data_IF_276143248776
#
_entry.id   IF_276143248776
#
_cell.length_a   1.000
_cell.length_b   1.000
_cell.length_c   1.000
_cell.angle_alpha   90.00
_cell.angle_beta   90.00
_cell.angle_gamma   90.00
#
_symmetry.space_group_name_H-M   'P 1'
#
loop_
_entity.id
_entity.type
_entity.pdbx_description
1 polymer ?
#
# COMPACT_ATOMS: atom_id res chain seq x y z
N UNK A 1 -12.98 -9.03 25.27
CA UNK A 1 -11.90 -8.18 25.48
C UNK A 1 -10.87 -7.75 24.54
N UNK A 2 -11.45 -6.30 23.92
CA UNK A 2 -11.04 -5.61 23.02
C UNK A 2 -9.51 -5.18 23.11
N UNK A 3 -9.15 -5.90 22.69
CA UNK A 3 -7.41 -5.74 22.29
C UNK A 3 -7.27 -4.76 21.49
N UNK A 4 -6.97 -3.54 22.72
CA UNK A 4 -6.06 -2.33 22.56
C UNK A 4 -4.78 -2.33 21.32
N UNK A 5 -5.12 -1.43 20.62
CA UNK A 5 -3.38 -1.03 19.18
C UNK A 5 -2.37 -0.94 20.47
N UNK A 6 -1.49 -1.89 20.27
CA UNK A 6 -0.59 -1.92 21.31
C UNK A 6 0.07 -0.94 20.33
N UNK A 7 0.62 0.12 21.43
CA UNK A 7 1.31 2.04 21.10
C UNK A 7 2.06 1.51 19.52
N UNK A 8 1.94 2.19 18.71
CA UNK A 8 2.46 2.33 17.13
C UNK A 8 3.07 3.67 17.07
N UNK A 9 4.50 3.57 17.06
CA UNK A 9 5.18 4.42 16.53
C UNK A 9 5.21 5.25 14.86
N UNK A 10 5.22 6.49 14.71
CA UNK A 10 5.54 7.39 13.29
C UNK A 10 5.92 8.35 13.04
N UNK A 11 6.53 8.06 12.28
CA UNK A 11 7.29 8.91 11.14
C UNK A 11 6.83 9.54 9.86
N UNK A 12 7.20 10.53 9.53
CA UNK A 12 7.11 11.12 8.06
C UNK A 12 7.99 10.81 6.75
N UNK A 13 8.19 10.29 5.78
CA UNK A 13 8.92 10.38 4.57
C UNK A 13 8.38 11.70 3.43
N UNK A 14 9.20 12.40 3.21
CA UNK A 14 8.88 13.42 2.11
C UNK A 14 8.82 12.64 0.84
N UNK A 15 8.10 12.91 0.25
CA UNK A 15 7.71 12.49 -1.42
C UNK A 15 7.04 13.01 -2.58
N UNK A 16 7.82 12.96 -3.44
CA UNK A 16 6.91 13.96 -4.60
C UNK A 16 5.71 14.19 -4.93
N UNK A 17 5.19 12.90 -4.31
CA UNK A 17 3.33 13.21 -4.07
C UNK A 17 3.02 13.20 -2.50
N UNK A 18 3.44 14.03 -1.99
CA UNK A 18 3.16 14.58 -0.73
C UNK A 18 3.89 13.37 0.48
N UNK A 19 3.43 14.14 1.43
CA UNK A 19 3.89 13.52 2.58
C UNK A 19 3.28 12.30 2.62
N UNK A 20 4.51 11.35 3.34
CA UNK A 20 3.62 9.72 3.37
C UNK A 20 4.06 9.31 4.95
N UNK A 21 2.89 9.07 5.79
CA UNK A 21 3.12 8.62 7.15
C UNK A 21 3.34 7.00 7.25
N UNK A 22 4.68 6.78 7.60
CA UNK A 22 4.80 5.28 8.52
C UNK A 22 4.40 5.08 9.83
N UNK A 23 3.83 4.15 10.00
CA UNK A 23 3.30 3.74 11.39
C UNK A 23 3.93 2.17 11.48
N UNK A 24 4.97 1.98 12.31
CA UNK A 24 5.10 0.33 13.10
C UNK A 24 4.80 0.40 14.13
N UNK A 25 4.89 -1.18 14.64
CA UNK A 25 4.46 -1.46 15.73
C UNK A 25 5.84 -1.34 17.20
N UNK A 26 5.59 -2.02 17.82
CA UNK A 26 6.56 -2.16 19.02
C UNK A 26 7.97 -3.44 18.65
N UNK A 27 7.24 -4.35 17.68
CA UNK A 27 8.83 -4.82 17.48
C UNK A 27 9.56 -4.75 15.56
N UNK A 28 9.48 -3.21 15.86
CA UNK A 28 9.34 -2.25 14.61
C UNK A 28 9.17 -2.69 13.27
N UNK A 29 7.86 -3.86 13.12
CA UNK A 29 7.59 -4.06 11.76
C UNK A 29 6.33 -2.94 11.05
N UNK A 30 6.32 -2.52 9.80
CA UNK A 30 5.84 -1.81 9.21
C UNK A 30 4.32 -1.73 8.83
N UNK A 31 3.33 -1.43 10.08
CA UNK A 31 2.07 -2.30 10.22
C UNK A 31 0.90 -1.25 8.85
N UNK A 32 1.91 0.35 8.52
CA UNK A 32 0.75 0.91 7.52
C UNK A 32 1.65 2.38 7.30
N UNK A 33 1.31 2.60 5.97
CA UNK A 33 1.90 3.67 5.22
C UNK A 33 0.56 4.77 4.84
N UNK A 34 0.45 5.87 4.84
CA UNK A 34 -0.73 6.55 4.58
C UNK A 34 0.12 8.25 3.73
N UNK A 35 -1.38 8.98 2.82
CA UNK A 35 -0.68 9.81 2.12
C UNK A 35 -1.32 11.30 3.84
N UNK A 36 -0.94 12.14 3.67
CA UNK A 36 -0.96 12.86 4.80
C UNK A 36 -1.74 13.28 5.71
N UNK A 37 -1.00 12.28 6.57
CA UNK A 37 -1.93 11.79 7.81
C UNK A 37 -1.41 11.94 9.48
N UNK A 38 -0.05 12.54 9.17
CA UNK A 38 0.73 13.15 10.27
C UNK A 38 -0.26 13.56 11.41
N UNK A 39 -1.44 14.77 10.79
CA UNK A 39 -2.23 15.22 11.61
C UNK A 39 -3.12 14.45 12.21
N UNK A 40 -3.58 13.49 11.73
CA UNK A 40 -4.53 12.65 12.54
C UNK A 40 -4.16 11.71 13.55
N UNK A 41 -2.77 11.08 13.12
CA UNK A 41 -1.52 10.20 13.64
C UNK A 41 -0.97 11.32 15.56
N UNK A 42 -0.78 12.22 15.11
CA UNK A 42 -0.15 12.89 15.98
C UNK A 42 -1.76 13.49 17.14
N UNK A 43 -2.64 13.85 16.78
CA UNK A 43 -3.86 13.81 17.31
C UNK A 43 -4.46 12.59 18.22
N UNK A 44 -4.30 11.37 17.59
CA UNK A 44 -4.10 10.05 18.38
C UNK A 44 -3.06 9.77 19.28
N UNK A 45 -1.87 9.87 19.01
CA UNK A 45 -0.28 9.76 19.82
C UNK A 45 -0.49 10.85 20.65
N UNK A 46 -1.39 12.17 20.93
CA UNK A 46 -1.19 13.06 22.08
C UNK A 46 -2.33 12.07 22.99
N UNK A 47 -3.07 11.38 22.32
CA UNK A 47 -4.03 10.69 23.33
C UNK A 47 -3.31 9.61 23.90
N UNK A 48 -2.73 8.86 23.22
CA UNK A 48 -1.84 7.46 23.68
C UNK A 48 0.13 7.56 23.72
N UNK A 49 0.43 8.73 23.82
CA UNK A 49 1.80 8.82 24.57
C UNK A 49 2.86 8.75 23.88
N UNK A 50 2.80 8.47 22.42
CA UNK A 50 3.52 8.21 21.29
C UNK A 50 3.84 8.91 20.32
N UNK A 51 4.62 9.43 20.57
CA UNK A 51 5.80 10.34 19.61
C UNK A 51 7.01 9.91 19.33
N UNK A 52 7.52 9.76 18.34
CA UNK A 52 9.12 8.91 18.65
C UNK A 52 9.93 10.01 17.66
N UNK A 53 10.61 10.56 17.73
CA UNK A 53 11.81 11.38 17.20
C UNK A 53 13.04 10.28 16.47
N UNK A 54 13.37 9.62 17.35
CA UNK A 54 14.54 8.55 16.58
C UNK A 54 13.67 7.89 14.81
N UNK A 55 14.30 8.43 14.56
CA UNK A 55 14.58 7.57 12.99
C UNK A 55 15.17 5.64 12.88
N UNK A 56 16.09 5.68 13.80
CA UNK A 56 16.78 4.23 13.30
C UNK A 56 15.76 3.12 12.80
N UNK A 57 14.33 3.17 13.56
CA UNK A 57 13.70 1.75 13.36
C UNK A 57 12.50 2.10 12.01
N UNK A 58 12.91 3.16 11.24
CA UNK A 58 12.57 3.40 9.88
C UNK A 58 13.48 3.57 8.80
N UNK A 59 14.61 3.33 9.06
CA UNK A 59 16.00 3.06 8.14
C UNK A 59 15.61 2.18 6.80
N UNK A 60 15.30 1.18 6.85
CA UNK A 60 15.13 0.18 6.13
C UNK A 60 13.54 0.71 5.53
N UNK A 61 12.40 1.17 5.91
CA UNK A 61 11.45 1.87 5.08
C UNK A 61 11.47 2.90 4.37
N UNK A 62 12.84 3.83 4.56
CA UNK A 62 12.81 4.69 4.35
C UNK A 62 14.00 5.06 3.34
N UNK A 63 14.25 3.56 3.51
CA UNK A 63 15.61 3.27 2.41
C UNK A 63 14.96 2.76 1.31
N UNK A 64 13.78 1.86 1.16
CA UNK A 64 12.77 1.20 0.13
C UNK A 64 12.24 2.71 -0.55
N UNK A 65 11.89 3.54 0.63
CA UNK A 65 10.85 4.50 -0.36
C UNK A 65 11.77 5.34 -0.63
N UNK A 66 12.86 5.81 -0.50
CA UNK A 66 14.23 6.33 -1.15
C UNK A 66 14.18 5.73 -2.66
N UNK A 67 14.92 4.72 -2.70
CA UNK A 67 14.99 3.94 -3.63
C UNK A 67 14.13 3.85 -4.93
N UNK A 68 12.95 3.57 -4.54
CA UNK A 68 11.26 3.49 -5.11
C UNK A 68 11.36 4.86 -5.53
N UNK A 69 11.25 6.42 -5.02
CA UNK A 69 11.06 7.50 -5.76
C UNK A 69 12.14 7.66 -6.70
N UNK A 70 13.88 7.30 -6.48
CA UNK A 70 14.53 7.55 -7.32
C UNK A 70 14.39 6.72 -8.48
N UNK A 71 13.56 6.30 -8.78
CA UNK A 71 12.97 5.24 -9.88
C UNK A 71 13.38 4.02 -10.14
N UNK A 72 14.44 3.54 -8.95
CA UNK A 72 14.67 1.87 -8.95
C UNK A 72 13.19 1.51 -8.60
N UNK A 73 13.50 -0.35 -8.52
CA UNK A 73 12.35 -1.21 -8.39
C UNK A 73 12.55 -1.92 -7.29
N UNK A 74 12.97 -1.35 -5.96
CA UNK A 74 12.64 -2.01 -4.72
C UNK A 74 12.10 -3.16 -4.33
N UNK A 75 12.03 -4.82 -4.07
CA UNK A 75 10.95 -5.55 -4.37
C UNK A 75 10.26 -5.18 -2.70
N UNK A 76 8.96 -5.54 -2.28
CA UNK A 76 8.16 -5.58 -1.28
C UNK A 76 8.48 -6.45 -0.32
N UNK A 77 9.34 -7.68 -0.69
CA UNK A 77 10.16 -8.47 0.10
C UNK A 77 11.33 -8.30 0.79
N UNK A 78 11.97 -7.35 0.50
CA UNK A 78 12.94 -6.19 1.38
C UNK A 78 12.59 -5.89 2.60
N UNK A 79 10.81 -5.83 3.01
CA UNK A 79 10.18 -5.05 4.02
C UNK A 79 9.63 -6.47 4.51
N UNK A 80 9.61 -6.13 5.95
CA UNK A 80 9.17 -6.80 6.88
C UNK A 80 7.42 -6.66 7.13
N UNK A 81 6.85 -7.28 6.21
CA UNK A 81 5.27 -6.61 5.90
C UNK A 81 4.42 -7.37 7.48
N UNK A 82 3.82 -6.45 8.11
CA UNK A 82 2.64 -7.57 9.13
C UNK A 82 1.53 -5.97 8.88
N UNK A 83 0.72 -6.64 7.84
CA UNK A 83 -0.40 -5.87 7.79
C UNK A 83 -1.98 -6.45 8.55
N UNK A 84 -1.62 -5.97 9.87
CA UNK A 84 -2.62 -6.56 11.36
C UNK A 84 -4.19 -6.39 10.56
N UNK A 85 -4.91 -7.30 11.54
CA UNK A 85 -6.37 -7.40 11.71
C UNK A 85 -6.54 -7.23 9.97
N UNK A 86 -6.02 -8.02 9.12
CA UNK A 86 -6.83 -8.49 7.45
C UNK A 86 -7.42 -9.99 7.76
N UNK A 87 -8.63 -9.94 6.95
CA UNK A 87 -8.78 -11.31 6.42
C UNK A 87 -8.12 -11.84 5.76
N UNK A 88 -8.51 -13.29 5.34
CA UNK A 88 -7.37 -14.21 4.61
C UNK A 88 -7.91 -13.78 3.87
N UNK A 89 -8.90 -13.34 3.10
CA UNK A 89 -9.52 -13.11 1.50
C UNK A 89 -8.05 -11.41 1.18
N UNK A 90 -8.07 -10.64 1.88
CA UNK A 90 -7.59 -9.45 1.87
C UNK A 90 -5.84 -9.79 1.83
N UNK A 91 -5.60 -10.78 2.70
CA UNK A 91 -4.10 -10.91 2.72
C UNK A 91 -3.71 -11.90 1.12
N UNK A 92 -4.86 -13.07 0.71
CA UNK A 92 -4.43 -13.42 -0.55
C UNK A 92 -4.45 -12.19 -1.59
N UNK A 93 -5.60 -11.32 -1.40
CA UNK A 93 -5.53 -10.69 -2.83
C UNK A 93 -4.50 -9.53 -2.71
N UNK A 94 -3.74 -9.33 -2.00
CA UNK A 94 -2.77 -8.56 -1.45
C UNK A 94 -1.44 -9.14 -2.08
N UNK A 95 -0.91 -10.56 -1.81
CA UNK A 95 -0.24 -11.42 -2.04
C UNK A 95 -0.55 -11.65 -3.50
N UNK A 96 -1.49 -11.63 -4.22
CA UNK A 96 -1.77 -11.71 -5.97
C UNK A 96 -0.91 -10.48 -6.18
N UNK A 97 -1.39 -9.62 -5.60
CA UNK A 97 -0.80 -8.02 -5.86
C UNK A 97 0.39 -7.58 -5.74
N UNK A 98 1.09 -8.47 -5.32
CA UNK A 98 2.50 -8.13 -5.02
C UNK A 98 3.20 -8.94 -6.31
N UNK A 99 2.79 -9.96 -6.71
CA UNK A 99 3.19 -10.19 -8.28
C UNK A 99 2.85 -9.51 -9.07
N UNK A 100 2.35 -8.44 -9.43
CA UNK A 100 2.24 -7.76 -10.42
C UNK A 100 3.40 -6.42 -10.78
N UNK A 101 4.47 -7.19 -11.97
CA UNK A 101 5.47 -6.39 -11.71
C UNK A 101 5.59 -4.28 -11.75
N UNK A 102 6.56 -3.86 -11.27
CA UNK A 102 7.38 -2.70 -11.33
C UNK A 102 7.01 -2.82 -12.76
N UNK A 103 6.33 -1.78 -13.55
CA UNK A 103 5.63 -0.68 -14.45
C UNK A 103 5.08 -1.38 -15.24
N UNK A 104 4.17 -2.51 -14.83
CA UNK A 104 3.29 -3.44 -15.09
C UNK A 104 1.80 -3.04 -14.07
N UNK A 105 0.74 -3.65 -15.07
CA UNK A 105 -0.67 -3.00 -14.68
C UNK A 105 -1.14 -4.31 -15.21
N UNK A 106 -2.33 -4.75 -13.84
CA UNK A 106 -3.44 -5.56 -14.03
C UNK A 106 -4.76 -4.84 -14.10
N UNK A 107 -5.43 -5.70 -14.20
CA UNK A 107 -7.30 -5.28 -13.85
C UNK A 107 -7.74 -6.01 -12.62
N UNK A 108 -8.71 -4.98 -12.21
CA UNK A 108 -9.69 -5.77 -11.20
C UNK A 108 -9.44 -7.11 -11.98
N UNK A 109 -10.40 -8.21 -12.53
CA UNK A 109 -10.84 -9.14 -13.23
C UNK A 109 -9.80 -9.72 -13.31
N UNK A 110 -8.84 -9.45 -13.76
CA UNK A 110 -7.55 -10.54 -13.89
C UNK A 110 -6.96 -10.89 -12.20
N UNK A 111 -6.73 -9.78 -11.62
CA UNK A 111 -6.06 -9.92 -10.23
C UNK A 111 -7.63 -10.96 -9.95
N UNK A 112 -8.74 -10.66 -9.88
CA UNK A 112 -9.81 -11.35 -9.07
C UNK A 112 -9.62 -13.24 -9.74
N UNK A 113 -9.57 -13.35 -10.99
CA UNK A 113 -9.08 -15.02 -11.22
C UNK A 113 -7.98 -15.48 -10.77
N UNK A 114 -6.79 -14.76 -9.87
CA UNK A 114 -6.01 -15.03 -10.00
C UNK A 114 -6.06 -15.64 -8.43
N UNK A 115 -6.75 -14.27 -7.42
CA UNK A 115 -7.08 -14.73 -6.71
C UNK A 115 -8.29 -16.24 -6.51
N UNK A 116 -9.41 -16.17 -7.49
CA UNK A 116 -10.22 -17.15 -7.43
C UNK A 116 -9.36 -18.76 -7.40
N UNK A 117 -8.15 -18.52 -8.36
CA UNK A 117 -6.99 -19.82 -9.06
C UNK A 117 -6.59 -20.34 -7.50
N UNK A 118 -5.68 -19.42 -6.43
CA UNK A 118 -5.25 -19.28 -5.43
C UNK A 118 -5.85 -20.11 -4.17
N UNK A 119 -6.97 -19.89 -4.35
CA UNK A 119 -8.92 -20.08 -3.81
C UNK A 119 -9.14 -21.85 -4.04
N UNK A 120 -8.70 -22.09 -5.50
CA UNK A 120 -9.54 -23.29 -5.92
C UNK A 120 -11.13 -22.96 -5.82
N UNK A 121 -11.55 -21.71 -6.45
CA UNK A 121 -12.62 -21.44 -6.73
C UNK A 121 -12.85 -21.28 -8.37
N UNK A 122 -14.01 -21.14 -8.59
CA UNK A 122 -14.69 -21.45 -9.96
C UNK A 122 -14.35 -19.92 -10.59
N UNK A 123 -14.45 -18.59 -9.48
CA UNK A 123 -14.48 -17.17 -10.24
C UNK A 123 -14.67 -16.53 -8.51
N UNK A 124 -14.57 -15.10 -8.49
CA UNK A 124 -13.88 -14.00 -7.67
C UNK A 124 -14.78 -13.04 -8.32
N UNK A 125 -14.82 -12.12 -7.39
CA UNK A 125 -15.66 -10.50 -7.92
C UNK A 125 -14.55 -10.08 -8.15
N UNK A 126 -14.36 -9.13 -9.14
CA UNK A 126 -13.51 -7.60 -9.31
C UNK A 126 -14.18 -6.68 -8.35
N UNK A 127 -15.23 -6.57 -7.80
CA UNK A 127 -15.69 -5.69 -7.17
C UNK A 127 -15.20 -5.89 -5.17
N UNK A 128 -14.93 -7.51 -5.45
CA UNK A 128 -14.56 -7.61 -3.96
C UNK A 128 -13.60 -7.51 -4.02
N UNK A 129 -12.41 -7.20 -4.74
CA UNK A 129 -11.36 -7.31 -5.37
C UNK A 129 -10.95 -5.77 -4.75
N UNK A 130 -11.67 -4.57 -5.70
CA UNK A 130 -11.74 -3.16 -5.24
C UNK A 130 -12.32 -3.09 -4.12
N UNK A 131 -12.75 -3.82 -3.20
CA UNK A 131 -13.17 -3.46 -1.46
C UNK A 131 -11.42 -4.25 -0.94
N UNK A 132 -11.08 -5.40 -0.94
CA UNK A 132 -9.99 -5.23 -0.88
C UNK A 132 -8.53 -4.74 -0.30
N UNK A 133 -8.81 -3.82 -1.83
CA UNK A 133 -7.68 -3.18 -1.77
C UNK A 133 -7.71 -1.84 -1.79
N UNK A 134 -9.00 -1.40 -1.36
CA UNK A 134 -9.66 -0.24 -0.90
C UNK A 134 -9.09 -0.13 0.79
N UNK A 135 -9.14 -1.36 1.48
CA UNK A 135 -8.30 -1.38 2.71
C UNK A 135 -6.56 -1.49 2.81
N UNK A 136 -5.82 -1.85 1.51
CA UNK A 136 -4.44 -1.66 1.70
C UNK A 136 -3.99 -1.02 2.03
N UNK A 137 -3.50 -1.56 3.64
CA UNK A 137 -2.88 -0.42 4.76
C UNK A 137 -1.17 -0.18 3.92
N UNK A 138 -0.68 0.04 3.00
CA UNK A 138 0.51 -0.42 2.91
C UNK A 138 0.20 0.26 0.98
N UNK A 139 0.12 1.29 0.87
CA UNK A 139 0.06 1.71 -0.63
C UNK A 139 1.30 1.94 -0.91
N UNK A 140 2.01 1.75 -2.39
CA UNK A 140 3.14 1.74 -3.05
C UNK A 140 3.68 0.84 -2.91
N UNK A 141 4.10 -0.06 -1.41
CA UNK A 141 4.79 -1.23 -1.34
C UNK A 141 3.66 -2.19 -1.90
N UNK A 142 2.21 -2.46 -1.49
CA UNK A 142 1.53 -3.25 -2.11
C UNK A 142 0.75 -2.37 -3.14
N UNK A 143 1.01 -2.97 -4.27
CA UNK A 143 0.91 -1.82 -5.61
C UNK A 143 -0.08 -1.68 -5.93
N UNK A 144 -1.14 -1.31 -5.10
CA UNK A 144 -2.70 -0.88 -5.53
C UNK A 144 -3.28 -0.30 -6.53
N UNK A 145 -2.27 0.86 -6.94
CA UNK A 145 -2.26 1.43 -8.15
C UNK A 145 -1.87 1.33 -9.17
N UNK A 146 -1.43 -0.27 -9.39
CA UNK A 146 -1.04 -0.99 -10.11
C UNK A 146 -2.61 -1.91 -11.15
N UNK A 147 -3.23 -1.41 -10.77
CA UNK A 147 -5.15 -2.18 -10.63
C UNK A 147 -5.64 -1.42 -11.68
N UNK A 148 -6.08 -1.60 -12.43
CA UNK A 148 -6.99 -0.75 -13.52
C UNK A 148 -8.00 -1.60 -13.76
N UNK A 149 -9.11 -0.66 -14.33
CA UNK A 149 -10.38 -1.15 -15.17
C UNK A 149 -10.17 -1.65 -16.19
N UNK A 150 -11.73 -2.84 -16.23
CA UNK A 150 -11.00 -3.66 -18.04
C UNK A 150 -11.59 -2.95 -19.01
N UNK A 151 -12.02 -1.68 -18.94
CA UNK A 151 -11.59 -0.83 -20.21
C UNK A 151 -10.81 -0.34 -20.28
N UNK A 152 -9.43 -0.31 -19.48
CA UNK A 152 -8.38 0.34 -19.46
C UNK A 152 -8.39 1.99 -18.81
N UNK A 153 -9.20 1.91 -18.48
CA UNK A 153 -8.94 3.34 -17.54
C UNK A 153 -8.31 3.35 -15.87
N UNK A 154 -7.69 4.04 -15.71
CA UNK A 154 -7.22 4.45 -14.25
C UNK A 154 -8.42 4.10 -13.31
N UNK A 155 -9.42 3.86 -13.18
CA UNK A 155 -10.33 3.85 -11.70
C UNK A 155 -10.01 4.57 -10.76
N UNK A 156 -10.48 3.53 -9.92
CA UNK A 156 -10.42 4.22 -7.93
C UNK A 156 -8.79 4.19 -7.55
N UNK A 157 -8.42 5.21 -6.64
CA UNK A 157 -7.36 5.03 -5.62
C UNK A 157 -7.89 5.76 -5.16
N UNK A 158 -7.27 4.83 -3.33
CA UNK A 158 -7.62 5.99 -1.64
C UNK A 158 -6.91 6.76 -2.10
N UNK A 159 -5.51 7.15 -2.57
CA UNK A 159 -4.66 8.15 -3.02
C UNK A 159 -5.18 9.66 -3.48
N UNK A 160 -6.08 9.26 -4.58
CA UNK A 160 -6.43 9.88 -5.63
C UNK A 160 -5.95 9.88 -6.73
N UNK A 161 -6.95 10.07 -7.89
CA UNK A 161 -6.20 9.66 -9.02
C UNK A 161 -5.03 10.57 -9.86
N UNK A 162 -4.84 10.87 -9.06
CA UNK A 162 -3.36 12.24 -9.48
C UNK A 162 -2.69 11.65 -8.86
N UNK A 163 -2.82 10.77 -7.39
CA UNK A 163 -1.11 9.81 -7.28
C UNK A 163 -0.73 8.66 -7.74
N UNK A 164 -2.05 8.60 -8.39
CA UNK A 164 -2.05 7.28 -8.89
C UNK A 164 -1.20 7.15 -10.25
N UNK A 165 -1.85 8.12 -11.17
CA UNK A 165 -1.37 8.22 -12.53
C UNK A 165 0.33 8.67 -12.40
N UNK A 166 0.84 9.63 -11.79
CA UNK A 166 1.68 9.99 -11.13
C UNK A 166 2.85 8.48 -10.84
N UNK A 167 2.53 7.48 -9.98
CA UNK A 167 2.74 6.52 -9.69
C UNK A 167 2.52 5.74 -10.75
N UNK A 168 1.95 5.56 -11.63
CA UNK A 168 2.47 4.77 -12.67
C UNK A 168 3.00 5.20 -14.07
N UNK A 169 3.09 6.53 -14.34
CA UNK A 169 3.94 7.50 -14.84
C UNK A 169 5.62 7.12 -14.27
N UNK A 170 6.02 7.26 -13.26
CA UNK A 170 7.09 7.16 -12.22
C UNK A 170 7.66 5.68 -12.42
N UNK A 171 6.33 4.71 -12.85
CA UNK A 171 7.11 3.53 -13.12
C UNK A 171 7.30 3.14 -14.11
N UNK A 172 7.10 3.83 -15.62
CA UNK A 172 6.76 4.01 -16.70
C UNK A 172 6.00 3.45 -17.94
N UNK A 173 4.73 3.34 -17.10
CA UNK A 173 3.56 3.44 -17.55
C UNK A 173 3.05 4.65 -18.54
N UNK A 174 2.81 4.24 -19.28
CA UNK A 174 2.00 5.35 -20.40
C UNK A 174 0.47 5.67 -20.05
N UNK A 175 0.59 6.60 -19.16
CA UNK A 175 -0.95 6.67 -18.08
C UNK A 175 -1.91 7.74 -19.49
N UNK A 176 -1.11 8.31 -20.63
CA UNK A 176 -2.46 9.09 -21.13
C UNK A 176 -2.72 8.05 -22.21
N UNK A 177 -2.82 6.77 -21.93
CA UNK A 177 -3.62 5.52 -22.81
C UNK A 177 -4.43 5.39 -21.92
N UNK A 178 -4.38 5.71 -20.67
CA UNK A 178 -5.53 5.28 -19.56
C UNK A 178 -6.20 6.30 -19.03
N UNK A 179 -6.29 7.53 -19.42
CA UNK A 179 -7.05 8.47 -19.01
C UNK A 179 -8.21 8.45 -19.78
#
# INVERSE_FOLDING_TARGET
MKGGLRVNRFNDFLSPIGRLTMIINQDDELVRLSFDATRKYSQQAVCSGVYWKDLAPFEEVIAWLSAYFDGQAPKATDLELNPQGASDFRLLTWQALLNVPYGHVTTYQQLADEVAKMQGRPSQSAQAIGNALRSNPLPIIIPCHRVITSDHRLGGYHGGQDRKAWLLRHEGVDVDSLL
#
